data_IF_743728371079
#
_entry.id   IF_743728371079
#
_cell.length_a   1.000
_cell.length_b   1.000
_cell.length_c   1.000
_cell.angle_alpha   90.00
_cell.angle_beta   90.00
_cell.angle_gamma   90.00
#
_symmetry.space_group_name_H-M   'P 1'
#
loop_
_entity.id
_entity.type
_entity.pdbx_description
1 polymer ?
#
# COMPACT_ATOMS: atom_id res chain seq x y z
N UNK A 1 -59.55 -13.54 0.31
CA UNK A 1 -58.76 -12.82 -0.49
C UNK A 1 -57.87 -12.94 -0.11
N UNK A 2 -56.33 -13.43 -0.57
CA UNK A 2 -55.39 -12.57 -0.03
C UNK A 2 -54.76 -11.11 -0.79
N UNK A 3 -54.63 -10.46 0.17
CA UNK A 3 -54.06 -8.85 -0.30
C UNK A 3 -52.84 -9.27 -0.60
N UNK A 4 -52.75 -8.79 -2.00
CA UNK A 4 -51.58 -8.33 -2.89
C UNK A 4 -50.48 -7.59 -2.57
N UNK A 5 -49.63 -8.00 -1.83
CA UNK A 5 -48.30 -7.53 -1.44
C UNK A 5 -47.57 -7.17 -2.75
N UNK A 6 -47.84 -6.06 -2.84
CA UNK A 6 -47.13 -5.73 -4.37
C UNK A 6 -45.33 -5.09 -3.90
N UNK A 7 -45.74 -4.75 -2.53
CA UNK A 7 -44.07 -4.61 -2.16
C UNK A 7 -43.40 -5.50 -1.82
N UNK A 8 -42.11 -5.67 -3.04
CA UNK A 8 -40.84 -6.60 -2.63
C UNK A 8 -39.82 -5.71 -1.37
N UNK A 9 -40.51 -4.42 -1.01
CA UNK A 9 -39.35 -4.25 -0.05
C UNK A 9 -38.79 -5.13 0.93
N UNK A 10 -39.12 -6.13 1.26
CA UNK A 10 -38.69 -7.39 2.31
C UNK A 10 -38.02 -8.20 1.83
N UNK A 11 -37.65 -8.14 0.59
CA UNK A 11 -36.22 -9.08 -0.08
C UNK A 11 -35.35 -8.21 -0.76
N UNK A 12 -35.29 -6.74 -0.45
CA UNK A 12 -34.11 -6.09 -0.82
C UNK A 12 -33.29 -5.65 0.60
N UNK A 13 -33.77 -5.98 1.85
CA UNK A 13 -32.78 -6.08 3.18
C UNK A 13 -31.87 -7.30 2.86
N UNK A 14 -30.74 -7.11 2.87
CA UNK A 14 -29.87 -7.98 3.11
C UNK A 14 -29.61 -7.75 4.76
N UNK A 15 -30.31 -9.61 5.06
CA UNK A 15 -30.06 -10.32 6.07
C UNK A 15 -29.21 -10.39 6.46
N UNK A 16 -27.93 -11.24 5.79
CA UNK A 16 -26.87 -11.57 6.00
C UNK A 16 -26.01 -10.85 6.29
N UNK A 17 -26.08 -9.19 5.99
CA UNK A 17 -25.13 -8.49 6.55
C UNK A 17 -25.37 -8.47 8.63
N UNK A 18 -26.66 -9.13 9.02
CA UNK A 18 -26.49 -8.73 9.82
C UNK A 18 -26.41 -10.41 11.11
N UNK A 19 -25.76 -11.60 10.02
CA UNK A 19 -25.42 -12.77 10.79
C UNK A 19 -24.34 -13.00 11.71
N UNK A 20 -23.80 -13.20 12.60
CA UNK A 20 -23.19 -13.20 13.97
C UNK A 20 -21.80 -13.95 13.44
N UNK A 21 -22.32 -15.19 12.47
CA UNK A 21 -21.61 -16.43 12.06
C UNK A 21 -20.35 -15.42 11.20
N UNK A 22 -20.69 -14.00 10.26
CA UNK A 22 -20.11 -13.68 9.59
C UNK A 22 -18.64 -13.26 10.12
N UNK A 23 -17.88 -13.82 9.47
CA UNK A 23 -15.98 -13.16 9.66
C UNK A 23 -16.28 -11.32 10.06
N UNK A 24 -15.45 -11.42 10.88
CA UNK A 24 -15.50 -9.63 11.19
C UNK A 24 -14.05 -9.67 11.61
N UNK A 25 -13.20 -8.19 10.72
CA UNK A 25 -11.48 -8.36 10.92
C UNK A 25 -11.55 -7.71 12.64
N UNK A 26 -10.50 -7.92 12.92
CA UNK A 26 -9.78 -8.10 14.21
C UNK A 26 -9.59 -6.28 14.20
N UNK A 27 -10.14 -5.48 15.08
CA UNK A 27 -9.49 -3.79 15.55
C UNK A 27 -8.34 -4.10 15.40
N UNK A 28 -7.24 -3.58 15.10
CA UNK A 28 -5.74 -3.86 15.76
C UNK A 28 -5.54 -1.70 15.08
N UNK A 29 -6.02 -1.35 16.17
CA UNK A 29 -6.08 0.23 15.42
C UNK A 29 -4.88 0.62 16.16
N UNK A 30 -3.17 0.29 15.27
CA UNK A 30 -2.33 0.88 15.74
C UNK A 30 -2.37 2.41 15.48
N UNK A 31 -1.88 3.48 16.43
CA UNK A 31 -2.18 4.44 16.40
C UNK A 31 -0.79 4.91 15.66
N UNK A 32 -0.34 4.37 14.26
CA UNK A 32 1.18 4.62 13.54
C UNK A 32 0.62 5.98 13.08
N UNK A 33 1.31 7.08 13.00
CA UNK A 33 1.61 8.51 12.29
C UNK A 33 1.98 8.48 10.88
N UNK A 34 2.13 7.53 10.50
CA UNK A 34 3.07 7.54 9.15
C UNK A 34 4.06 8.17 9.11
N UNK A 35 5.17 8.10 8.00
CA UNK A 35 6.49 8.64 8.00
C UNK A 35 6.32 9.98 7.91
N UNK A 36 7.67 10.74 8.43
CA UNK A 36 8.09 12.11 8.39
C UNK A 36 8.38 12.59 7.53
N UNK A 37 7.52 13.31 6.65
CA UNK A 37 7.86 14.44 5.73
C UNK A 37 9.21 15.19 5.59
N UNK A 38 9.28 15.90 6.80
CA UNK A 38 10.48 16.31 7.01
C UNK A 38 12.11 15.54 6.86
N UNK A 39 11.69 14.68 7.79
CA UNK A 39 13.09 13.47 7.59
C UNK A 39 13.40 13.07 6.35
N UNK A 40 12.18 12.67 5.77
CA UNK A 40 11.91 12.13 3.50
C UNK A 40 12.71 13.13 3.15
N UNK A 41 12.27 14.09 3.23
CA UNK A 41 12.71 15.42 2.26
C UNK A 41 14.51 15.65 2.76
N UNK A 42 14.52 15.65 3.62
CA UNK A 42 16.06 15.87 4.30
C UNK A 42 17.09 14.99 3.55
N UNK A 43 16.58 13.76 4.03
CA UNK A 43 17.13 12.70 3.26
C UNK A 43 17.28 12.90 1.79
N UNK A 44 16.31 13.36 1.00
CA UNK A 44 16.31 13.05 -0.86
C UNK A 44 17.28 14.58 -0.83
N UNK A 45 17.43 15.61 0.00
CA UNK A 45 17.55 16.58 -0.36
C UNK A 45 19.41 16.75 -0.36
N UNK A 46 19.88 15.90 0.62
CA UNK A 46 20.95 15.29 1.04
C UNK A 46 21.79 13.97 -0.22
N UNK A 47 20.98 14.08 -1.09
CA UNK A 47 21.30 12.56 -1.95
C UNK A 47 21.00 11.05 -1.40
N UNK A 48 20.71 11.04 -0.36
CA UNK A 48 20.26 9.70 0.58
C UNK A 48 18.96 9.19 0.46
N UNK A 49 18.51 8.95 -1.10
CA UNK A 49 17.29 8.62 -1.28
C UNK A 49 16.90 6.69 -1.19
N UNK A 50 18.51 6.03 -0.85
CA UNK A 50 18.04 4.91 -0.27
C UNK A 50 17.93 4.48 1.19
N UNK A 51 18.50 5.46 1.86
CA UNK A 51 18.31 5.82 3.08
C UNK A 51 16.49 6.42 3.66
N UNK A 52 16.12 7.16 2.58
CA UNK A 52 15.19 7.97 2.05
C UNK A 52 13.46 6.74 1.89
N UNK A 53 14.44 5.42 0.93
CA UNK A 53 13.41 4.63 1.13
C UNK A 53 13.20 3.53 1.76
N UNK A 54 14.07 3.25 2.68
CA UNK A 54 14.33 2.38 3.88
C UNK A 54 13.07 2.88 4.77
N UNK A 55 13.79 4.17 5.36
CA UNK A 55 12.78 5.15 6.52
C UNK A 55 11.63 5.11 6.32
N UNK A 56 10.95 5.57 4.68
CA UNK A 56 9.50 5.21 4.30
C UNK A 56 8.86 4.38 4.34
N UNK A 57 9.51 3.07 3.93
CA UNK A 57 8.48 1.88 3.98
C UNK A 57 8.79 1.37 5.80
N UNK A 58 9.94 2.14 6.37
CA UNK A 58 9.92 1.21 7.86
C UNK A 58 8.57 1.66 8.89
N UNK A 59 8.55 3.27 7.87
CA UNK A 59 7.15 3.49 9.07
C UNK A 59 6.05 3.37 8.41
N UNK A 60 5.75 2.43 7.32
CA UNK A 60 4.12 2.51 6.90
C UNK A 60 3.09 2.20 7.38
N UNK A 61 1.94 3.20 7.28
CA UNK A 61 1.23 2.90 8.27
C UNK A 61 -0.29 2.01 7.98
N UNK A 62 0.28 0.89 7.64
CA UNK A 62 -0.30 -0.52 7.07
C UNK A 62 -1.80 -0.73 7.77
N UNK A 63 -1.56 -0.46 9.39
CA UNK A 63 -2.64 -0.93 10.25
C UNK A 63 -3.75 0.41 10.55
N UNK A 64 -3.28 1.47 9.92
CA UNK A 64 -4.42 2.93 10.29
C UNK A 64 -5.39 2.96 9.70
N UNK A 65 -6.55 3.02 10.26
CA UNK A 65 -7.70 3.27 9.42
C UNK A 65 -8.13 4.78 9.06
N UNK A 66 -6.93 5.55 8.95
CA UNK A 66 -7.43 7.35 8.95
C UNK A 66 -6.80 7.33 7.39
N UNK A 67 -7.38 7.21 6.17
CA UNK A 67 -6.97 7.68 4.73
C UNK A 67 -6.43 8.46 4.36
N UNK A 68 -6.61 9.60 5.29
CA UNK A 68 -5.38 10.62 4.85
C UNK A 68 -4.13 10.60 4.96
N UNK A 69 -3.81 9.64 6.34
CA UNK A 69 -2.43 8.99 7.00
C UNK A 69 -1.46 8.07 5.91
N UNK A 70 -2.78 7.33 5.27
CA UNK A 70 -2.45 6.09 4.27
C UNK A 70 -2.01 7.39 3.02
N UNK A 71 -2.96 7.91 2.16
CA UNK A 71 -2.68 8.89 1.13
C UNK A 71 -1.62 9.78 1.27
N UNK A 72 -1.44 10.48 2.42
CA UNK A 72 0.07 11.19 2.72
C UNK A 72 1.39 10.03 2.72
N UNK A 73 1.42 8.77 3.54
CA UNK A 73 2.49 7.83 3.03
C UNK A 73 2.64 7.52 1.73
N UNK A 74 2.00 7.50 1.11
CA UNK A 74 1.46 6.65 -0.37
C UNK A 74 2.16 8.01 -1.29
N UNK A 75 2.20 9.28 -1.21
CA UNK A 75 2.40 10.09 -1.95
C UNK A 75 3.95 10.20 -1.80
N UNK A 76 4.34 10.18 -0.50
CA UNK A 76 5.87 10.31 0.06
C UNK A 76 6.78 9.65 -0.58
N UNK A 77 5.90 8.37 -0.57
CA UNK A 77 6.88 6.92 -1.03
C UNK A 77 7.03 6.99 -2.55
N UNK A 78 5.73 7.22 -3.58
CA UNK A 78 6.26 7.25 -5.11
C UNK A 78 7.61 8.40 -5.60
N UNK A 79 7.04 9.65 -4.60
CA UNK A 79 7.99 10.80 -4.49
C UNK A 79 10.02 10.50 -4.13
N UNK A 80 10.01 9.43 -3.15
CA UNK A 80 10.95 8.47 -3.26
C UNK A 80 11.43 7.61 -3.97
N UNK A 81 10.31 7.24 -4.57
CA UNK A 81 10.65 6.18 -5.91
C UNK A 81 10.96 6.90 -6.93
N UNK A 82 9.93 7.71 -7.04
CA UNK A 82 10.78 8.47 -8.34
C UNK A 82 11.74 9.74 -8.63
N UNK A 83 12.63 9.97 -7.28
CA UNK A 83 13.73 10.55 -7.24
C UNK A 83 14.98 9.44 -7.32
N UNK A 84 14.88 8.13 -7.32
CA UNK A 84 15.84 7.27 -7.83
C UNK A 84 15.88 6.79 -8.91
N UNK A 85 17.27 7.31 -9.89
CA UNK A 85 17.19 6.55 -11.45
C UNK A 85 16.81 5.42 -11.86
N UNK A 86 16.57 5.00 -12.18
CA UNK A 86 16.27 3.55 -13.00
C UNK A 86 17.70 2.78 -12.62
N UNK A 87 18.86 3.36 -13.29
CA UNK A 87 20.33 2.77 -12.67
C UNK A 87 20.69 1.62 -11.34
N UNK A 88 20.02 3.30 -10.41
CA UNK A 88 19.79 2.97 -9.17
C UNK A 88 18.98 1.83 -8.51
N UNK A 89 17.76 1.33 -9.30
CA UNK A 89 16.95 0.62 -8.41
C UNK A 89 17.28 -0.66 -8.14
N UNK A 90 18.28 -1.31 -9.00
CA UNK A 90 18.83 -2.76 -8.40
C UNK A 90 19.38 -2.79 -7.56
N UNK A 91 20.87 -1.43 -6.90
CA UNK A 91 20.98 -1.55 -5.78
C UNK A 91 19.92 -1.07 -4.72
N UNK A 92 19.15 -0.02 -4.58
CA UNK A 92 18.34 0.38 -3.58
C UNK A 92 17.02 -1.08 -3.51
N UNK A 93 16.59 -1.72 -4.61
CA UNK A 93 16.41 -3.19 -4.10
C UNK A 93 17.06 -4.01 -3.19
N UNK A 94 18.19 -4.18 -3.69
CA UNK A 94 19.35 -4.77 -3.03
C UNK A 94 19.44 -4.33 -1.33
N UNK A 95 19.32 -3.19 -1.01
CA UNK A 95 19.68 -2.79 0.25
C UNK A 95 18.44 -3.14 1.01
N UNK A 96 17.61 -3.47 0.42
CA UNK A 96 15.82 -4.02 1.18
C UNK A 96 16.13 -5.36 1.94
N UNK A 97 16.71 -5.71 2.63
CA UNK A 97 17.61 -6.85 3.50
C UNK A 97 16.62 -7.62 3.89
N UNK A 98 15.30 -7.03 4.64
CA UNK A 98 14.22 -7.83 5.63
C UNK A 98 13.20 -7.51 4.04
N UNK A 99 12.45 -8.96 3.84
CA UNK A 99 11.66 -9.74 2.91
C UNK A 99 10.42 -8.59 3.04
N UNK A 100 10.10 -8.63 4.47
CA UNK A 100 9.31 -7.79 4.89
C UNK A 100 8.96 -6.24 4.46
N UNK A 101 9.68 -5.50 4.17
CA UNK A 101 10.04 -4.39 3.42
C UNK A 101 9.67 -4.37 1.62
N UNK A 102 10.40 -5.50 1.02
CA UNK A 102 9.80 -5.86 -0.12
C UNK A 102 8.88 -6.00 -0.51
N UNK A 103 7.98 -6.76 0.61
CA UNK A 103 6.43 -6.69 0.41
C UNK A 103 5.51 -5.25 0.32
N UNK A 104 6.34 -4.86 1.34
CA UNK A 104 5.59 -3.35 2.17
C UNK A 104 5.92 -2.48 0.70
N UNK A 105 7.44 -2.50 0.04
CA UNK A 105 6.94 -1.79 -1.10
C UNK A 105 6.53 -2.08 -2.41
N UNK A 106 6.20 -3.65 -2.05
CA UNK A 106 5.03 -4.16 -3.33
C UNK A 106 3.83 -3.33 -3.39
N UNK A 107 3.31 -3.37 -1.78
CA UNK A 107 2.06 -2.96 -1.71
C UNK A 107 1.95 -1.60 -2.40
N UNK A 108 2.98 -0.67 -1.97
CA UNK A 108 2.98 0.78 -2.52
C UNK A 108 2.95 0.88 -3.94
N UNK A 109 3.49 0.13 -4.70
CA UNK A 109 3.63 0.05 -5.97
C UNK A 109 2.82 0.03 -6.64
N UNK A 110 1.51 -1.47 -6.04
CA UNK A 110 0.26 -1.60 -6.92
C UNK A 110 -0.57 -0.54 -6.30
N UNK A 111 -0.55 0.30 -5.26
CA UNK A 111 -1.63 1.32 -5.11
C UNK A 111 -1.02 2.24 -6.11
N UNK A 112 0.68 2.43 -6.42
CA UNK A 112 0.63 3.43 -6.78
C UNK A 112 0.42 3.97 -8.58
N UNK A 113 -0.30 2.47 -8.84
CA UNK A 113 -0.78 1.95 -10.33
C UNK A 113 -2.39 2.53 -10.50
N UNK A 114 -3.13 2.79 -8.81
CA UNK A 114 -4.27 2.85 -8.76
C UNK A 114 -4.36 4.58 -9.30
N UNK A 115 -3.08 5.11 -9.25
CA UNK A 115 -2.73 6.82 -8.75
C UNK A 115 -1.88 7.29 -9.77
N UNK A 116 -2.05 6.99 -10.93
CA UNK A 116 -1.18 7.50 -11.95
C UNK A 116 -1.07 8.45 -12.19
N UNK A 117 0.29 9.34 -12.51
CA UNK A 117 0.12 10.63 -12.47
C UNK A 117 1.76 10.67 -13.76
N UNK A 118 1.79 11.60 -14.66
CA UNK A 118 2.33 11.66 -16.15
C UNK A 118 4.36 11.34 -15.65
N UNK A 119 4.00 10.30 -16.24
CA UNK A 119 5.64 9.59 -16.46
C UNK A 119 5.59 8.40 -14.59
N UNK A 120 4.55 8.35 -14.13
CA UNK A 120 4.75 7.86 -13.05
C UNK A 120 5.03 6.37 -13.15
N UNK A 121 3.96 5.71 -13.87
CA UNK A 121 3.68 4.24 -14.07
C UNK A 121 4.97 3.57 -15.12
N UNK A 122 5.26 3.97 -16.01
CA UNK A 122 6.54 3.38 -16.46
C UNK A 122 7.65 3.47 -15.51
N UNK A 123 8.25 4.36 -14.81
CA UNK A 123 9.65 4.21 -13.57
C UNK A 123 8.42 3.19 -12.93
N UNK A 124 7.19 2.93 -12.06
CA UNK A 124 6.71 2.12 -11.31
C UNK A 124 7.01 0.87 -11.68
N UNK A 125 6.56 0.28 -12.92
CA UNK A 125 6.62 -0.71 -13.52
C UNK A 125 8.25 -1.11 -13.53
N UNK A 126 9.26 -0.26 -13.74
CA UNK A 126 10.79 -0.93 -13.46
C UNK A 126 10.83 -1.26 -11.82
N UNK A 127 10.50 -0.48 -11.05
CA UNK A 127 10.56 -0.74 -9.60
C UNK A 127 10.11 -2.31 -9.51
N UNK A 128 8.50 -2.48 -10.01
CA UNK A 128 8.15 -3.81 -10.15
C UNK A 128 8.76 -4.98 -10.90
N UNK A 129 9.64 -4.75 -11.49
CA UNK A 129 10.50 -6.01 -12.15
C UNK A 129 11.33 -6.29 -11.32
N UNK A 130 12.22 -4.84 -10.51
CA UNK A 130 13.38 -5.49 -9.59
C UNK A 130 12.68 -6.17 -8.29
N UNK A 131 11.76 -5.61 -7.58
CA UNK A 131 11.46 -5.93 -6.46
C UNK A 131 10.62 -7.59 -7.12
N UNK A 132 10.19 -7.78 -7.87
CA UNK A 132 9.72 -9.27 -8.40
C UNK A 132 10.97 -10.14 -8.93
N UNK A 133 12.13 -9.71 -9.51
CA UNK A 133 13.47 -10.52 -9.59
C UNK A 133 13.65 -11.14 -7.75
N UNK A 134 13.97 -10.04 -7.13
CA UNK A 134 14.16 -10.31 -5.93
C UNK A 134 13.09 -11.04 -4.84
N UNK A 135 12.56 -10.65 -4.68
CA UNK A 135 10.78 -11.53 -3.99
C UNK A 135 10.01 -12.49 -4.23
N UNK A 136 10.10 -12.67 -5.90
CA UNK A 136 9.59 -13.41 -6.60
C UNK A 136 8.44 -13.14 -6.39
N UNK A 137 7.81 -14.36 -6.75
CA UNK A 137 5.91 -14.23 -7.08
C UNK A 137 5.07 -14.19 -5.94
N UNK A 138 5.87 -14.66 -4.50
CA UNK A 138 5.40 -14.64 -2.81
C UNK A 138 4.99 -12.77 -2.77
N UNK A 139 5.45 -11.91 -3.23
CA UNK A 139 5.50 -10.76 -2.75
C UNK A 139 4.39 -10.16 -3.46
N UNK A 140 3.95 -10.34 -4.49
CA UNK A 140 2.77 -10.03 -5.43
C UNK A 140 1.60 -10.51 -4.71
N UNK A 141 1.65 -12.44 -4.27
CA UNK A 141 0.65 -13.24 -3.40
C UNK A 141 0.29 -12.44 -2.32
N UNK A 142 1.28 -12.08 -1.61
CA UNK A 142 0.83 -11.43 -0.19
C UNK A 142 0.45 -9.94 -0.39
N UNK A 143 0.58 -9.35 -1.59
CA UNK A 143 -0.23 -7.75 -1.72
C UNK A 143 -1.61 -8.34 -1.97
N UNK A 144 -1.86 -9.32 -2.33
CA UNK A 144 -3.41 -9.73 -3.23
C UNK A 144 -4.20 -10.02 -1.34
N UNK A 145 -3.53 -10.81 -0.50
CA UNK A 145 -3.67 -11.47 0.28
C UNK A 145 -4.02 -10.83 1.47
N UNK A 146 -3.24 -9.79 1.75
CA UNK A 146 -3.00 -8.57 2.63
C UNK A 146 -4.08 -7.81 2.72
N UNK A 147 -5.07 -7.76 4.13
CA UNK A 147 -5.96 -7.15 4.03
C UNK A 147 -5.79 -5.35 4.76
N UNK A 148 -4.45 -5.28 5.08
CA UNK A 148 -3.84 -3.91 5.54
C UNK A 148 -3.13 -3.60 4.42
N UNK A 149 -4.27 -2.92 3.70
CA UNK A 149 -3.77 -1.76 2.52
C UNK A 149 -2.78 -1.34 2.88
N UNK A 150 -1.44 -0.87 2.08
CA UNK A 150 -0.93 0.92 1.90
C UNK A 150 -1.58 1.63 1.99
#
# INVERSE_FOLDING_TARGET
>A
MAKNTSSSAFRKIDVDQYNEDNFKEDEADTAVSGPDENEITALLTQGKSVEALITVLQNAPLRCKQQHVKDHALTLTINVLLSIKSSQIDQAVEALEQNDLLDVLMKYIYRGFEIPSEGSSGHLLQWHEKVFAKGGVGCIVRVLSDRNRA
#
